data_IF_883703397589
#
_entry.id   IF_883703397589
#
_cell.length_a   1.000
_cell.length_b   1.000
_cell.length_c   1.000
_cell.angle_alpha   90.00
_cell.angle_beta   90.00
_cell.angle_gamma   90.00
#
_symmetry.space_group_name_H-M   'P 1'
#
loop_
_entity.id
_entity.type
_entity.pdbx_description
1 polymer ?
#
# COMPACT_ATOMS: atom_id res chain seq x y z
N UNK A 1 4.25 21.48 8.85
CA UNK A 1 5.19 20.75 10.16
C UNK A 1 3.95 20.23 10.51
N UNK A 2 4.46 18.89 11.44
CA UNK A 2 3.77 18.12 12.11
C UNK A 2 3.71 18.55 13.52
N UNK A 3 2.13 18.72 14.10
CA UNK A 3 2.03 19.08 15.73
C UNK A 3 1.46 18.49 16.37
N UNK A 4 1.79 17.65 17.46
CA UNK A 4 0.97 17.15 18.33
C UNK A 4 0.09 18.32 19.22
N UNK A 5 -1.10 17.35 19.36
CA UNK A 5 -2.49 18.41 20.57
C UNK A 5 -3.35 17.82 20.33
N UNK A 6 -4.04 18.28 21.44
CA UNK A 6 -5.45 17.31 21.86
C UNK A 6 -6.30 18.58 20.89
N UNK A 7 -7.51 17.50 20.39
CA UNK A 7 -8.75 18.10 19.68
C UNK A 7 -10.15 17.43 20.14
N UNK A 8 -11.14 17.75 19.86
CA UNK A 8 -12.28 17.88 20.40
C UNK A 8 -13.03 16.90 19.17
N UNK A 9 -13.40 15.70 19.67
CA UNK A 9 -14.46 15.07 18.92
C UNK A 9 -15.67 14.90 19.19
N UNK A 10 -16.37 15.48 18.26
CA UNK A 10 -18.10 15.55 17.84
C UNK A 10 -18.72 14.06 18.23
N UNK A 11 -19.70 13.97 18.87
CA UNK A 11 -20.55 12.77 18.44
C UNK A 11 -20.47 12.16 16.99
N UNK A 12 -20.87 10.85 16.92
CA UNK A 12 -20.49 10.45 15.32
C UNK A 12 -22.32 10.85 14.80
N UNK A 13 -21.90 11.42 13.72
CA UNK A 13 -23.23 11.96 12.57
C UNK A 13 -23.98 11.04 11.92
N UNK A 14 -25.38 11.19 11.56
CA UNK A 14 -25.82 9.94 11.05
C UNK A 14 -25.41 8.91 10.04
N UNK A 15 -24.93 8.09 10.21
CA UNK A 15 -24.56 6.82 9.48
C UNK A 15 -23.35 6.63 9.85
N UNK A 16 -22.63 7.62 10.14
CA UNK A 16 -21.12 7.19 11.19
C UNK A 16 -21.32 6.51 12.51
N UNK A 17 -20.03 6.07 12.36
CA UNK A 17 -19.67 5.17 13.84
C UNK A 17 -18.25 5.98 14.45
N UNK A 18 -18.18 5.90 15.89
CA UNK A 18 -16.85 6.31 16.12
C UNK A 18 -16.17 5.17 16.73
N UNK A 19 -14.88 5.10 15.80
CA UNK A 19 -13.96 3.90 16.31
C UNK A 19 -12.47 4.07 17.16
N UNK A 20 -12.63 3.63 18.06
CA UNK A 20 -11.49 3.91 18.84
C UNK A 20 -10.11 3.26 18.09
N UNK A 21 -8.57 3.89 17.86
CA UNK A 21 -7.70 3.10 17.18
C UNK A 21 -6.95 2.13 18.27
N UNK A 22 -6.84 1.17 17.81
CA UNK A 22 -5.57 0.13 18.25
C UNK A 22 -4.57 0.21 17.47
N UNK A 23 -4.07 0.49 16.14
CA UNK A 23 -3.34 0.67 15.45
C UNK A 23 -3.58 1.82 14.30
N UNK A 24 -2.14 2.33 13.62
CA UNK A 24 -2.64 3.31 12.93
C UNK A 24 -1.38 2.88 11.89
N UNK A 25 -1.44 3.04 10.05
CA UNK A 25 -0.55 2.79 9.74
C UNK A 25 -0.25 4.19 9.00
N UNK A 26 1.14 4.28 8.85
CA UNK A 26 1.90 5.30 8.26
C UNK A 26 2.39 4.77 6.79
N UNK A 27 1.82 5.56 5.85
CA UNK A 27 2.13 5.21 4.16
C UNK A 27 2.33 6.52 3.58
N UNK A 28 3.12 6.30 2.42
CA UNK A 28 3.45 7.55 1.07
C UNK A 28 2.31 8.56 1.37
N UNK A 29 1.26 8.08 1.11
CA UNK A 29 -0.16 8.89 1.13
C UNK A 29 -0.14 9.78 1.89
N UNK A 30 0.31 9.46 3.25
CA UNK A 30 -0.03 10.51 4.19
C UNK A 30 1.37 11.56 4.16
N UNK A 31 2.69 11.19 3.98
CA UNK A 31 3.75 11.95 3.81
C UNK A 31 3.36 13.30 2.24
N UNK A 32 2.36 12.66 1.50
CA UNK A 32 1.77 13.43 0.23
C UNK A 32 1.01 14.49 0.34
N UNK A 33 0.31 14.09 1.30
CA UNK A 33 -1.03 14.86 2.33
C UNK A 33 -0.07 16.10 3.27
N UNK A 34 0.72 15.79 3.62
CA UNK A 34 1.43 16.75 4.82
C UNK A 34 2.41 17.42 3.54
N UNK A 35 2.71 17.80 2.79
CA UNK A 35 3.69 18.05 1.44
C UNK A 35 2.39 19.25 0.90
N UNK A 36 1.22 18.56 0.75
CA UNK A 36 -0.01 19.62 -0.21
C UNK A 36 0.70 18.78 -2.08
N UNK A 37 1.04 17.85 -1.71
CA UNK A 37 1.68 17.32 -3.26
C UNK A 37 0.54 17.09 -4.26
N UNK A 38 0.91 16.45 -5.77
CA UNK A 38 0.24 16.76 -6.74
C UNK A 38 -1.38 15.91 -6.43
N UNK A 39 -1.74 15.03 -5.33
CA UNK A 39 -2.36 14.54 -5.04
C UNK A 39 -3.86 15.22 -4.79
N UNK A 40 -3.90 16.32 -4.11
CA UNK A 40 -4.74 17.31 -3.08
C UNK A 40 -4.93 17.90 -4.78
N UNK A 41 -6.51 17.68 -4.87
CA UNK A 41 -6.95 18.90 -5.91
C UNK A 41 -7.48 20.28 -5.37
N UNK A 42 -7.53 20.25 -4.06
CA UNK A 42 -8.03 21.39 -3.17
C UNK A 42 -6.63 21.60 -2.15
N UNK A 43 -6.61 22.61 -2.20
CA UNK A 43 -6.23 23.21 -0.85
C UNK A 43 -6.20 22.79 0.33
N UNK A 44 -5.88 22.42 1.61
CA UNK A 44 -6.35 21.75 2.76
C UNK A 44 -6.42 22.96 3.60
N UNK A 45 -7.37 22.47 4.18
CA UNK A 45 -7.77 23.60 5.08
C UNK A 45 -7.26 23.42 6.74
N UNK A 46 -6.24 24.43 7.27
CA UNK A 46 -5.54 24.25 8.40
C UNK A 46 -6.48 24.37 9.60
N UNK A 47 -6.02 23.73 10.97
CA UNK A 47 -5.38 22.46 10.83
C UNK A 47 -5.88 21.57 10.78
N UNK A 48 -5.52 20.31 10.02
CA UNK A 48 -5.82 19.25 9.57
C UNK A 48 -5.05 17.81 9.84
N UNK A 49 -6.04 17.13 10.71
CA UNK A 49 -5.08 15.61 11.06
C UNK A 49 -4.90 14.89 9.67
N UNK A 50 -4.21 14.20 9.88
CA UNK A 50 -3.44 13.41 8.28
C UNK A 50 -3.99 11.95 8.52
N UNK A 51 -3.43 11.06 8.21
CA UNK A 51 -3.47 9.56 8.18
C UNK A 51 -4.95 9.00 7.31
N UNK A 52 -4.71 7.63 6.78
CA UNK A 52 -5.49 7.35 5.77
C UNK A 52 -6.20 5.93 5.97
N UNK A 53 -5.54 5.32 7.04
CA UNK A 53 -6.13 3.68 7.62
C UNK A 53 -5.84 3.76 9.13
N UNK A 54 -6.89 2.66 9.62
CA UNK A 54 -6.63 2.07 11.20
C UNK A 54 -7.51 1.12 11.24
N UNK A 55 -7.01 0.59 12.30
CA UNK A 55 -7.81 -0.65 13.03
C UNK A 55 -8.03 0.06 14.48
N UNK A 56 -9.15 -0.82 14.85
CA UNK A 56 -10.06 -1.21 15.89
C UNK A 56 -11.21 -1.08 16.25
N UNK A 57 -11.34 -0.78 17.16
CA UNK A 57 -12.84 -1.05 17.80
C UNK A 57 -13.98 0.01 18.35
N UNK A 58 -14.90 -0.40 17.58
CA UNK A 58 -16.31 0.67 17.57
C UNK A 58 -16.80 0.94 18.39
N UNK A 59 -16.99 1.92 19.56
CA UNK A 59 -17.09 2.73 20.81
C UNK A 59 -18.56 3.39 20.44
N UNK A 60 -19.13 3.97 19.34
CA UNK A 60 -20.47 4.90 19.38
C UNK A 60 -20.88 4.86 17.98
N UNK A 61 -22.22 4.46 18.09
CA UNK A 61 -22.75 4.69 16.84
C UNK A 61 -23.69 5.95 16.36
N UNK A 62 -23.57 6.60 15.33
CA UNK A 62 -24.23 7.53 14.89
C UNK A 62 -25.83 7.13 14.43
N UNK A 63 -26.86 7.87 14.02
CA UNK A 63 -28.00 7.86 14.16
C UNK A 63 -28.50 6.96 12.59
N UNK A 64 -28.82 5.36 12.26
CA UNK A 64 -29.26 5.17 11.16
C UNK A 64 -27.75 4.54 10.70
N UNK A 65 -26.88 4.00 11.48
CA UNK A 65 -25.41 3.81 11.30
C UNK A 65 -26.20 2.03 11.16
N UNK A 66 -26.17 1.07 10.21
CA UNK A 66 -26.25 -0.09 9.52
C UNK A 66 -25.33 -0.88 9.24
N UNK A 67 -25.54 -2.69 9.94
CA UNK A 67 -24.61 -3.20 9.44
C UNK A 67 -23.05 -3.69 10.74
N UNK A 68 -23.06 -2.58 11.94
CA UNK A 68 -22.22 -2.19 12.32
C UNK A 68 -22.86 -2.27 14.41
N UNK A 69 -21.92 -2.80 14.92
CA UNK A 69 -22.17 -2.61 16.38
C UNK A 69 -20.98 -2.16 17.36
N UNK A 70 -21.71 -1.82 18.19
CA UNK A 70 -20.13 -1.10 19.34
C UNK A 70 -19.23 -2.64 19.70
N UNK A 71 -18.54 -2.44 20.28
CA UNK A 71 -17.87 -3.46 20.58
C UNK A 71 -16.89 -4.22 18.80
N UNK A 72 -17.54 -4.13 17.85
CA UNK A 72 -16.98 -4.28 16.66
C UNK A 72 -16.02 -4.05 16.21
N UNK A 73 -14.53 -5.25 16.27
CA UNK A 73 -13.55 -4.68 15.43
C UNK A 73 -13.77 -4.47 14.22
N UNK A 74 -12.93 -3.51 13.32
CA UNK A 74 -13.08 -3.27 12.10
C UNK A 74 -11.61 -2.09 11.72
N UNK A 75 -11.89 -2.18 9.97
CA UNK A 75 -10.37 -1.65 9.55
C UNK A 75 -10.87 -0.50 8.93
N UNK A 76 -10.70 0.59 8.37
CA UNK A 76 -11.08 1.57 7.44
C UNK A 76 -9.96 1.85 6.55
N UNK A 77 -9.64 2.03 5.43
CA UNK A 77 -9.14 2.82 4.36
C UNK A 77 -9.41 3.73 3.15
N UNK A 78 -9.00 4.88 3.60
CA UNK A 78 -9.60 6.22 2.92
C UNK A 78 -11.05 6.20 3.58
N UNK A 79 -11.45 7.50 3.20
CA UNK A 79 -12.99 7.65 3.99
C UNK A 79 -14.05 8.63 3.03
N UNK A 80 -14.45 7.85 2.14
CA UNK A 80 -15.03 8.71 0.81
C UNK A 80 -14.54 9.71 0.53
N UNK A 81 -15.19 9.80 -0.91
CA UNK A 81 -14.75 11.16 -1.48
C UNK A 81 -13.19 10.63 -2.62
N UNK A 82 -12.47 11.52 -2.58
CA UNK A 82 -11.10 11.31 -3.30
C UNK A 82 -10.50 11.08 -1.75
N UNK A 83 -9.47 10.34 -2.61
CA UNK A 83 -8.68 9.14 -0.90
C UNK A 83 -7.65 10.60 -0.50
N UNK A 84 -7.26 11.46 -0.57
CA UNK A 84 -6.05 12.22 -0.23
C UNK A 84 -7.05 13.27 0.61
N UNK A 85 -8.75 13.63 0.08
CA UNK A 85 -8.89 14.84 0.87
C UNK A 85 -9.64 14.17 2.33
N UNK A 86 -9.88 13.45 2.91
CA UNK A 86 -10.70 12.87 3.83
C UNK A 86 -9.69 12.30 4.49
N UNK A 87 -8.74 12.75 5.33
CA UNK A 87 -8.08 12.21 6.20
C UNK A 87 -8.16 12.15 7.64
N UNK A 88 -7.47 11.36 8.92
CA UNK A 88 -7.92 12.02 9.69
C UNK A 88 -7.17 10.63 10.89
N UNK A 89 -6.93 9.39 10.23
CA UNK A 89 -6.54 8.26 11.31
C UNK A 89 -4.93 8.62 12.21
N UNK A 90 -4.47 9.73 12.21
CA UNK A 90 -4.06 10.06 13.20
C UNK A 90 -4.05 10.82 14.61
N UNK A 91 -5.13 10.08 15.07
CA UNK A 91 -6.20 10.38 15.85
C UNK A 91 -6.20 8.83 17.23
N UNK A 92 -6.48 9.42 18.37
CA UNK A 92 -6.68 8.07 19.50
C UNK A 92 -8.22 7.00 18.60
N UNK A 93 -9.44 8.62 18.49
CA UNK A 93 -10.82 7.62 17.31
C UNK A 93 -10.75 9.13 16.30
N UNK A 94 -11.87 8.25 15.65
CA UNK A 94 -12.41 9.28 14.71
C UNK A 94 -14.09 8.21 14.02
N UNK A 95 -14.67 9.67 14.10
CA UNK A 95 -16.04 9.31 13.31
C UNK A 95 -15.58 8.87 11.71
N UNK A 96 -16.07 7.87 11.41
CA UNK A 96 -16.04 7.37 9.63
C UNK A 96 -17.30 6.79 9.49
N UNK A 97 -18.06 7.24 8.41
CA UNK A 97 -19.05 6.33 7.62
C UNK A 97 -19.35 5.16 7.94
N UNK A 98 -20.27 4.38 8.86
CA UNK A 98 -20.15 2.54 8.54
C UNK A 98 -19.83 1.98 7.59
N UNK A 99 -20.47 2.59 6.23
CA UNK A 99 -20.29 2.40 4.84
C UNK A 99 -18.53 1.93 4.46
N UNK A 100 -17.83 2.51 4.89
CA UNK A 100 -16.25 2.29 4.78
C UNK A 100 -15.76 1.38 5.68
N UNK A 101 -16.27 0.64 6.13
CA UNK A 101 -15.98 -0.34 7.19
C UNK A 101 -15.15 -1.06 6.47
N UNK A 102 -14.25 -2.09 7.02
CA UNK A 102 -13.88 -3.47 6.77
C UNK A 102 -14.22 -4.13 8.02
N UNK A 103 -14.93 -5.23 8.30
CA UNK A 103 -15.07 -6.45 9.29
C UNK A 103 -14.13 -6.95 9.55
N UNK A 104 -12.94 -7.00 11.00
CA UNK A 104 -12.28 -7.61 11.23
C UNK A 104 -12.36 -8.86 11.74
N UNK A 105 -11.83 -10.24 10.73
CA UNK A 105 -11.84 -11.41 11.98
C UNK A 105 -11.02 -11.64 12.84
N UNK A 106 -11.82 -12.28 13.80
CA UNK A 106 -10.99 -12.59 14.67
C UNK A 106 -9.31 -13.20 15.08
N UNK A 107 -9.07 -13.48 14.29
CA UNK A 107 -7.84 -14.24 13.89
C UNK A 107 -6.81 -12.84 13.37
N UNK A 108 -7.11 -11.81 12.69
CA UNK A 108 -6.81 -10.52 12.29
C UNK A 108 -6.35 -9.75 13.78
N UNK A 109 -5.01 -9.20 14.25
CA UNK A 109 -4.77 -8.57 15.30
C UNK A 109 -4.91 -6.74 14.64
N UNK A 110 -5.38 -6.06 15.38
CA UNK A 110 -5.86 -4.42 14.81
C UNK A 110 -4.29 -4.03 14.03
N UNK A 111 -2.59 -4.23 14.61
CA UNK A 111 -1.88 -4.37 14.21
C UNK A 111 -1.40 -4.60 12.34
N UNK A 112 -1.82 -5.84 12.70
CA UNK A 112 -1.85 -6.68 11.20
C UNK A 112 -2.98 -6.45 10.64
N UNK A 113 -4.20 -5.68 10.68
CA UNK A 113 -5.23 -4.91 9.96
C UNK A 113 -4.64 -3.96 9.56
N UNK A 114 -4.28 -2.72 10.39
CA UNK A 114 -3.74 -1.55 10.12
C UNK A 114 -2.15 -1.61 8.93
N UNK A 115 -1.38 -2.62 9.26
CA UNK A 115 -0.20 -2.90 8.86
C UNK A 115 -0.10 -3.36 7.57
N UNK A 116 -1.48 -4.15 7.10
CA UNK A 116 -2.03 -5.08 5.65
C UNK A 116 -2.96 -4.06 4.79
N UNK A 117 -3.98 -3.62 5.26
CA UNK A 117 -5.19 -2.98 4.43
C UNK A 117 -5.23 -2.37 3.10
N UNK A 118 -4.54 -0.95 3.33
CA UNK A 118 -4.18 -0.32 2.56
C UNK A 118 -3.16 -1.28 0.93
N UNK A 119 -2.20 -1.96 2.09
CA UNK A 119 -0.62 -2.21 1.26
C UNK A 119 -1.23 -3.45 0.56
N UNK A 120 -1.59 -4.32 1.36
CA UNK A 120 -2.66 -5.38 0.95
C UNK A 120 -3.95 -5.36 -0.38
N UNK A 121 -4.67 -4.63 -0.30
CA UNK A 121 -5.56 -3.88 -1.27
C UNK A 121 -5.20 -3.51 -2.00
N UNK A 122 -4.15 -2.33 -2.15
CA UNK A 122 -3.39 -2.40 -3.60
C UNK A 122 -2.21 -3.13 -4.26
N UNK A 123 -1.87 -4.14 -3.19
CA UNK A 123 -1.47 -5.35 -3.70
C UNK A 123 -2.35 -6.36 -4.89
N UNK A 124 -3.53 -6.62 -4.49
CA UNK A 124 -4.91 -6.51 -4.82
C UNK A 124 -4.62 -6.46 -6.17
N UNK A 125 -5.19 -5.79 -6.12
CA UNK A 125 -5.38 -4.39 -7.29
C UNK A 125 -4.62 -4.58 -8.23
N UNK A 126 -3.17 -4.91 -8.12
CA UNK A 126 -2.14 -5.37 -8.83
C UNK A 126 -2.48 -6.65 -9.08
N UNK A 127 -2.32 -7.46 -8.69
CA UNK A 127 -2.90 -9.13 -9.36
C UNK A 127 -3.87 -9.10 -9.94
N UNK A 128 -5.30 -8.48 -9.55
CA UNK A 128 -6.33 -9.21 -10.10
C UNK A 128 -6.60 -8.21 -11.01
N UNK A 129 -6.25 -7.20 -11.15
CA UNK A 129 -6.98 -5.88 -12.12
C UNK A 129 -5.90 -6.04 -13.62
N UNK A 130 -4.41 -6.22 -12.84
CA UNK A 130 -3.26 -5.76 -14.08
C UNK A 130 -2.82 -7.19 -14.33
N UNK A 131 -1.66 -7.24 -13.47
CA UNK A 131 -0.58 -7.99 -13.78
C UNK A 131 -1.33 -9.71 -13.99
N UNK A 132 -1.84 -10.21 -13.18
CA UNK A 132 -2.50 -11.37 -13.11
C UNK A 132 -1.48 -12.74 -13.66
N UNK A 133 0.02 -12.69 -12.73
CA UNK A 133 0.41 -13.29 -12.92
C UNK A 133 0.11 -15.50 -13.42
N UNK A 134 0.94 -15.84 -13.90
CA UNK A 134 0.91 -16.82 -14.49
C UNK A 134 1.92 -17.73 -13.98
N UNK A 135 1.67 -19.29 -13.75
CA UNK A 135 2.75 -20.28 -13.26
C UNK A 135 3.96 -19.88 -14.30
N UNK A 136 5.13 -19.79 -13.88
CA UNK A 136 6.21 -19.43 -14.64
C UNK A 136 6.84 -17.92 -15.73
N UNK A 137 5.49 -17.29 -15.02
CA UNK A 137 6.03 -15.65 -15.42
C UNK A 137 7.21 -15.52 -14.85
N UNK A 138 8.15 -14.60 -15.04
CA UNK A 138 8.96 -13.65 -14.19
C UNK A 138 7.98 -12.25 -13.69
N UNK A 139 8.49 -11.64 -12.67
CA UNK A 139 7.79 -10.36 -12.17
C UNK A 139 8.82 -9.55 -11.52
N UNK A 140 9.23 -8.51 -12.20
CA UNK A 140 10.03 -7.47 -11.03
C UNK A 140 9.48 -6.66 -10.45
N UNK A 141 9.79 -6.45 -9.11
CA UNK A 141 9.20 -5.65 -8.12
C UNK A 141 10.15 -5.06 -7.53
N UNK A 142 10.30 -3.37 -7.76
CA UNK A 142 10.68 -2.33 -7.28
C UNK A 142 9.96 -1.71 -5.66
N UNK A 143 11.11 -1.79 -5.36
CA UNK A 143 11.04 -2.20 -3.50
C UNK A 143 10.53 -3.01 -3.07
N UNK A 144 10.78 -4.54 -3.00
CA UNK A 144 10.77 -5.50 -2.74
C UNK A 144 10.56 -6.03 -1.40
N UNK A 145 11.01 -5.07 -0.47
CA UNK A 145 11.30 -4.88 0.89
C UNK A 145 10.12 -3.93 1.56
N UNK A 146 9.04 -2.89 0.32
CA UNK A 146 8.29 -2.07 1.28
C UNK A 146 6.97 -2.99 1.63
N UNK A 147 5.85 -2.22 2.25
CA UNK A 147 4.90 -3.02 3.23
C UNK A 147 4.58 -3.59 1.25
N UNK A 148 3.59 -2.68 0.69
CA UNK A 148 3.19 -3.54 -0.41
C UNK A 148 4.12 -4.38 -1.09
N UNK A 149 5.66 -3.96 -1.14
CA UNK A 149 6.47 -4.93 -2.35
C UNK A 149 6.11 -6.76 -1.41
N UNK A 150 6.28 -6.38 -0.04
CA UNK A 150 6.54 -7.85 0.46
C UNK A 150 5.53 -8.45 0.51
N UNK A 151 4.22 -7.78 0.38
CA UNK A 151 3.06 -8.52 -0.12
C UNK A 151 2.69 -8.84 -1.42
N UNK A 152 3.30 -7.98 -2.21
CA UNK A 152 3.29 -9.01 -3.53
C UNK A 152 4.06 -9.80 -4.23
N UNK A 153 5.34 -10.12 -3.52
CA UNK A 153 6.61 -10.65 -3.12
C UNK A 153 5.92 -12.33 -3.23
N UNK A 154 5.15 -12.53 -1.96
CA UNK A 154 4.36 -13.21 -1.33
C UNK A 154 3.54 -13.93 -2.30
N UNK A 155 2.46 -12.69 -2.77
CA UNK A 155 1.64 -13.49 -3.68
C UNK A 155 1.89 -13.38 -4.88
N UNK A 156 3.01 -13.15 -5.48
CA UNK A 156 3.35 -13.79 -7.25
C UNK A 156 3.98 -14.38 -7.15
N UNK A 157 4.89 -15.22 -5.81
CA UNK A 157 5.51 -16.24 -5.68
C UNK A 157 4.03 -17.77 -5.47
N UNK A 158 3.23 -17.43 -4.60
CA UNK A 158 2.01 -18.28 -4.32
C UNK A 158 0.99 -18.33 -5.93
N UNK A 159 1.06 -17.53 -6.49
CA UNK A 159 0.52 -17.49 -7.86
C UNK A 159 1.59 -18.82 -8.60
N UNK A 160 2.95 -19.03 -8.44
CA UNK A 160 3.71 -19.66 -8.94
C UNK A 160 4.74 -19.20 -10.09
N UNK A 161 4.48 -17.61 -9.88
CA UNK A 161 5.94 -16.44 -10.66
C UNK A 161 7.63 -16.42 -10.25
N UNK A 162 8.13 -16.42 -10.74
CA UNK A 162 9.83 -15.83 -10.39
C UNK A 162 9.56 -14.74 -10.14
N UNK A 163 9.69 -14.27 -9.17
CA UNK A 163 10.12 -12.97 -8.46
C UNK A 163 11.56 -12.43 -8.35
N UNK A 164 11.64 -11.41 -9.03
CA UNK A 164 12.51 -10.60 -9.15
C UNK A 164 12.27 -9.63 -8.35
N UNK A 165 13.52 -8.89 -7.03
CA UNK A 165 13.22 -8.13 -6.16
C UNK A 165 14.35 -6.89 -6.10
N UNK A 166 14.22 -5.51 -6.26
CA UNK A 166 14.87 -4.29 -6.38
C UNK A 166 14.98 -3.74 -4.64
N UNK A 167 16.13 -3.99 -4.23
CA UNK A 167 15.84 -3.56 -3.02
C UNK A 167 17.45 -2.49 -2.66
N UNK A 168 17.19 -1.43 -1.44
CA UNK A 168 18.46 -0.65 -1.10
C UNK A 168 19.63 -0.98 -0.23
N UNK A 169 19.68 -2.55 -0.15
CA UNK A 169 20.60 -3.29 1.41
C UNK A 169 20.57 -4.46 1.49
N UNK A 170 21.36 -5.34 1.66
CA UNK A 170 21.55 -6.60 1.67
C UNK A 170 20.82 -7.07 2.83
N UNK A 171 20.63 -6.43 4.03
CA UNK A 171 19.56 -7.06 5.17
C UNK A 171 17.88 -6.77 4.51
N UNK A 172 17.52 -5.90 3.71
CA UNK A 172 16.27 -5.51 2.61
C UNK A 172 16.44 -7.08 1.82
N UNK A 173 17.31 -7.66 1.67
CA UNK A 173 17.66 -8.46 0.55
C UNK A 173 16.96 -9.69 1.48
N UNK A 174 17.77 -9.84 2.42
CA UNK A 174 17.28 -11.27 3.23
C UNK A 174 15.65 -10.97 3.97
N UNK A 175 15.02 -10.27 4.22
CA UNK A 175 13.97 -9.91 4.29
C UNK A 175 13.21 -10.54 3.18
N UNK A 176 13.49 -9.79 1.95
CA UNK A 176 12.46 -10.12 0.74
C UNK A 176 12.80 -11.74 0.40
N UNK A 177 14.20 -12.14 0.37
CA UNK A 177 14.21 -13.68 0.51
C UNK A 177 13.52 -14.67 0.77
N UNK A 178 13.90 -14.34 2.46
CA UNK A 178 12.94 -15.05 3.39
C UNK A 178 11.37 -15.03 3.55
N UNK A 179 10.64 -14.46 2.27
CA UNK A 179 9.39 -14.26 1.99
C UNK A 179 9.44 -14.78 0.45
N UNK A 180 10.12 -15.45 -0.34
CA UNK A 180 9.78 -16.07 -1.58
C UNK A 180 10.42 -15.16 -2.67
N UNK A 181 11.34 -13.75 -2.45
CA UNK A 181 11.82 -13.63 -3.34
C UNK A 181 13.07 -14.24 -3.82
N UNK A 182 12.49 -14.68 -5.62
CA UNK A 182 13.64 -15.68 -5.78
C UNK A 182 15.05 -14.68 -6.23
N UNK A 183 15.06 -13.73 -6.80
CA UNK A 183 16.14 -12.98 -7.04
C UNK A 183 16.04 -11.55 -6.72
N UNK A 184 16.94 -11.18 -5.71
CA UNK A 184 17.03 -9.56 -5.42
C UNK A 184 18.25 -8.91 -5.74
N UNK A 185 17.88 -7.47 -6.15
CA UNK A 185 18.86 -7.00 -6.84
C UNK A 185 19.38 -5.71 -6.40
N UNK A 186 20.04 -5.37 -5.88
CA UNK A 186 21.14 -4.15 -4.95
C UNK A 186 20.94 -2.91 -5.73
N UNK A 187 19.61 -2.13 -6.43
CA UNK A 187 19.48 -1.12 -6.93
C UNK A 187 20.87 0.01 -6.82
N UNK A 188 21.25 0.20 -5.31
CA UNK A 188 22.52 0.98 -5.41
C UNK A 188 23.97 0.46 -5.80
N UNK A 189 24.10 -0.46 -6.08
CA UNK A 189 25.56 -1.32 -6.44
C UNK A 189 25.30 -1.89 -7.97
N UNK A 190 24.52 -1.88 -8.66
CA UNK A 190 24.41 -2.73 -9.67
C UNK A 190 23.31 -1.91 -10.78
N UNK A 191 22.96 -1.63 -11.98
CA UNK A 191 22.54 -1.42 -13.30
C UNK A 191 21.27 -2.57 -12.96
N UNK A 192 20.20 -2.16 -12.25
CA UNK A 192 19.02 -3.40 -12.61
C UNK A 192 18.43 -3.74 -13.69
N UNK A 193 18.50 -3.04 -14.61
CA UNK A 193 18.54 -3.33 -16.27
C UNK A 193 18.94 -4.51 -16.66
N UNK A 194 20.60 -4.40 -16.31
CA UNK A 194 21.62 -5.27 -16.77
C UNK A 194 21.33 -6.75 -16.04
N UNK A 195 21.61 -6.10 -14.82
CA UNK A 195 20.71 -7.53 -13.89
C UNK A 195 19.50 -8.46 -14.28
N UNK A 196 18.46 -7.82 -14.39
CA UNK A 196 17.52 -8.31 -14.85
C UNK A 196 17.45 -8.82 -16.18
N UNK A 197 18.36 -8.76 -17.09
CA UNK A 197 18.66 -9.60 -18.26
C UNK A 197 19.29 -10.18 -18.17
N UNK A 198 20.60 -10.35 -17.42
CA UNK A 198 20.94 -11.75 -16.83
C UNK A 198 20.15 -12.78 -16.26
N UNK A 199 19.40 -13.17 -15.71
CA UNK A 199 18.39 -13.07 -14.58
C UNK A 199 17.32 -13.78 -16.17
N UNK A 200 16.69 -13.03 -17.06
CA UNK A 200 15.14 -12.72 -17.90
C UNK A 200 15.50 -12.27 -18.96
N UNK A 201 16.67 -13.45 -20.31
CA UNK A 201 17.03 -12.05 -21.11
C UNK A 201 16.03 -11.40 -22.04
N UNK A 202 14.67 -12.23 -22.59
CA UNK A 202 13.82 -11.38 -23.05
C UNK A 202 12.82 -11.12 -22.09
N UNK A 203 13.11 -10.62 -20.94
CA UNK A 203 12.40 -9.62 -20.20
C UNK A 203 11.34 -10.59 -19.68
N UNK A 204 10.85 -9.63 -18.55
CA UNK A 204 9.54 -9.95 -17.16
C UNK A 204 8.53 -9.64 -17.58
N UNK A 205 7.32 -10.62 -17.43
CA UNK A 205 5.95 -10.34 -17.70
C UNK A 205 5.33 -9.08 -17.41
N UNK A 206 5.51 -8.71 -16.07
CA UNK A 206 5.23 -7.68 -15.78
C UNK A 206 5.92 -6.85 -15.13
N UNK A 207 6.79 -5.80 -14.52
CA UNK A 207 6.80 -4.51 -13.48
C UNK A 207 6.32 -4.50 -12.85
N UNK A 208 6.15 -4.17 -11.60
CA UNK A 208 5.27 -3.90 -10.66
C UNK A 208 6.05 -2.30 -9.75
N UNK A 209 6.00 -1.16 -9.80
CA UNK A 209 6.45 0.19 -9.75
C UNK A 209 5.76 0.88 -8.60
N UNK A 210 6.15 0.43 -7.76
CA UNK A 210 5.68 1.88 -6.35
C UNK A 210 6.58 2.68 -5.66
N UNK A 211 7.72 2.99 -7.04
CA UNK A 211 9.11 3.61 -6.65
C UNK A 211 8.81 5.16 -7.69
N UNK A 212 8.63 5.09 -8.78
CA UNK A 212 8.01 5.81 -10.11
C UNK A 212 9.69 6.69 -10.68
N UNK A 213 9.78 7.74 -10.29
CA UNK A 213 10.59 8.74 -10.51
C UNK A 213 12.29 8.10 -11.18
N UNK A 214 12.33 7.13 -9.69
CA UNK A 214 13.81 6.79 -10.00
C UNK A 214 13.82 5.20 -11.08
N UNK A 215 13.07 4.91 -11.00
CA UNK A 215 12.75 3.55 -11.90
C UNK A 215 12.03 3.08 -13.11
N UNK A 216 10.94 3.85 -13.01
CA UNK A 216 9.85 3.82 -14.50
C UNK A 216 10.65 3.79 -15.96
N UNK A 217 11.24 4.92 -16.30
CA UNK A 217 11.52 4.76 -17.91
C UNK A 217 12.62 3.81 -17.87
N UNK A 218 13.47 2.94 -17.06
CA UNK A 218 14.46 1.94 -17.59
C UNK A 218 13.32 0.83 -17.00
N UNK A 219 12.19 0.42 -16.37
CA UNK A 219 11.53 -0.39 -16.21
C UNK A 219 10.84 -1.34 -17.71
N UNK A 220 11.06 -0.15 -18.56
CA UNK A 220 10.63 -0.38 -19.97
C UNK A 220 11.51 -1.59 -20.51
N UNK A 221 12.87 -1.40 -20.57
CA UNK A 221 13.72 -1.89 -20.97
C UNK A 221 13.90 -3.37 -20.33
N UNK A 222 13.43 -3.97 -19.22
CA UNK A 222 13.12 -4.95 -18.19
C UNK A 222 12.40 -5.95 -18.93
N UNK A 223 11.11 -5.18 -19.87
CA UNK A 223 9.72 -5.94 -19.55
C UNK A 223 9.99 -6.81 -20.88
N UNK A 224 9.49 -7.52 -21.10
CA UNK A 224 9.48 -8.77 -22.31
C UNK A 224 8.32 -8.19 -23.47
N UNK A 225 8.23 -8.53 -24.47
CA UNK A 225 7.30 -7.95 -25.91
C UNK A 225 5.82 -8.53 -25.07
N UNK A 226 5.07 -7.38 -25.17
CA UNK A 226 3.40 -7.62 -24.87
C UNK A 226 3.30 -7.64 -22.93
N UNK A 227 4.13 -7.20 -22.34
CA UNK A 227 4.65 -7.15 -20.99
C UNK A 227 3.96 -6.13 -20.55
N UNK A 228 3.73 -5.54 -19.49
CA UNK A 228 2.82 -4.71 -18.66
C UNK A 228 4.05 -4.14 -17.47
N UNK A 229 4.20 -2.84 -17.45
CA UNK A 229 4.21 -2.17 -16.24
C UNK A 229 3.16 -1.32 -15.57
N UNK A 230 3.00 -1.48 -14.23
CA UNK A 230 1.98 -1.13 -13.52
C UNK A 230 2.66 0.20 -12.64
N UNK A 231 2.59 1.29 -12.61
CA UNK A 231 3.28 1.96 -11.60
C UNK A 231 1.98 2.43 -10.42
N UNK A 232 1.70 1.93 -9.62
CA UNK A 232 0.93 1.82 -8.47
C UNK A 232 1.17 2.78 -7.73
N UNK A 233 2.63 3.14 -7.25
CA UNK A 233 3.41 4.45 -6.74
C UNK A 233 4.37 5.33 -6.88
N UNK A 234 4.66 6.17 -6.29
CA UNK A 234 5.65 7.58 -6.84
C UNK A 234 6.58 7.98 -5.36
N UNK A 235 7.21 6.67 -4.62
CA UNK A 235 8.06 6.79 -3.75
C UNK A 235 9.38 7.63 -3.37
N UNK A 236 9.78 8.23 -4.73
CA UNK A 236 10.67 8.93 -5.55
C UNK A 236 10.26 9.82 -6.18
N UNK A 237 8.94 10.29 -6.07
CA UNK A 237 8.66 11.25 -7.25
C UNK A 237 8.09 10.87 -8.27
N UNK A 238 7.58 11.62 -9.24
CA UNK A 238 6.38 11.24 -10.44
C UNK A 238 7.27 11.24 -11.15
N UNK A 239 6.65 10.08 -12.15
CA UNK A 239 7.72 9.47 -13.46
C UNK A 239 7.59 10.90 -14.47
N UNK A 240 9.04 11.12 -15.41
CA UNK A 240 9.06 11.78 -16.41
C UNK A 240 7.83 11.57 -17.23
N UNK A 241 7.29 12.44 -17.98
CA UNK A 241 6.09 12.07 -19.63
C UNK A 241 6.96 10.90 -20.43
N UNK A 242 5.96 10.50 -20.85
CA UNK A 242 6.46 9.42 -21.68
C UNK A 242 5.98 9.20 -22.94
N UNK A 243 7.19 8.91 -23.38
CA UNK A 243 6.37 8.87 -25.31
C UNK A 243 6.42 7.61 -25.16
N UNK A 244 4.88 7.44 -25.84
CA UNK A 244 4.57 6.46 -26.05
C UNK A 244 4.94 5.28 -27.68
N UNK A 245 5.63 6.17 -28.00
CA UNK A 245 6.98 5.84 -29.47
C UNK A 245 7.69 4.59 -28.60
N UNK A 246 8.38 4.54 -27.62
CA UNK A 246 8.92 3.51 -26.73
C UNK A 246 8.14 2.64 -26.76
N UNK A 247 7.11 2.36 -26.22
CA UNK A 247 5.88 1.40 -25.81
C UNK A 247 5.95 0.07 -27.07
N UNK A 248 5.96 0.88 -28.07
CA UNK A 248 6.01 0.11 -29.73
C UNK A 248 7.25 -0.67 -29.58
N UNK A 249 8.09 0.33 -29.94
CA UNK A 249 9.60 0.23 -30.28
C UNK A 249 9.75 -1.02 -29.00
N UNK A 250 9.48 -1.04 -28.20
CA UNK A 250 9.96 -2.29 -27.23
C UNK A 250 8.99 -3.76 -26.96
N UNK A 251 8.24 -3.67 -27.95
CA UNK A 251 7.80 -4.62 -28.08
C UNK A 251 6.06 -5.00 -27.32
N UNK A 252 5.51 -3.75 -27.92
CA UNK A 252 3.91 -3.17 -27.58
C UNK A 252 3.65 -3.53 -26.51
N UNK A 253 4.24 -2.38 -25.42
CA UNK A 253 4.36 -2.90 -24.39
C UNK A 253 2.77 -2.40 -23.02
N UNK A 254 2.40 -2.82 -22.33
CA UNK A 254 1.20 -1.85 -21.38
C UNK A 254 1.62 -1.27 -20.66
N UNK A 255 1.00 -0.14 -20.13
CA UNK A 255 1.61 0.75 -19.02
C UNK A 255 0.33 1.02 -18.48
N UNK A 256 0.27 1.35 -17.20
CA UNK A 256 -1.12 1.82 -16.16
C UNK A 256 -0.68 2.29 -15.34
N UNK A 257 -1.15 3.54 -14.51
CA UNK A 257 -1.19 3.80 -13.57
C UNK A 257 -2.67 3.70 -12.93
N UNK A 258 -2.61 2.44 -11.91
CA UNK A 258 -4.35 2.52 -11.38
C UNK A 258 -4.18 3.01 -9.99
N UNK A 259 -5.64 3.81 -9.67
CA UNK A 259 -5.95 4.29 -9.02
C UNK A 259 -6.44 3.07 -8.07
N UNK A 260 -6.09 3.49 -6.51
CA UNK A 260 -6.80 2.56 -5.67
C UNK A 260 -8.54 2.43 -5.32
N UNK A 261 -8.88 3.79 -5.54
CA UNK A 261 -10.31 3.91 -4.93
C UNK A 261 -11.05 3.29 -5.76
N UNK A 262 -10.98 3.19 -7.34
CA UNK A 262 -11.75 2.06 -8.60
C UNK A 262 -11.26 0.42 -8.01
N UNK A 263 -10.44 -0.05 -7.31
CA UNK A 263 -10.48 -1.19 -6.69
C UNK A 263 -11.33 -1.37 -5.80
N UNK A 264 -11.68 -1.03 -4.78
CA UNK A 264 -12.52 -1.28 -3.86
C UNK A 264 -14.05 0.02 -3.97
N UNK A 265 -14.66 0.24 -4.84
CA UNK A 265 -15.42 0.88 -5.26
C UNK A 265 -16.77 1.03 -4.20
N UNK A 266 -17.29 -0.17 -4.64
CA UNK A 266 -18.69 -0.14 -3.84
C UNK A 266 -18.17 -1.66 -2.69
N UNK A 267 -19.43 -1.79 -2.01
CA UNK A 267 -19.37 -2.67 -0.84
C UNK A 267 -19.09 -4.04 -1.21
N UNK A 268 -19.88 -4.65 -2.48
CA UNK A 268 -18.90 -5.84 -3.04
C UNK A 268 -17.47 -5.99 -3.06
N UNK A 269 -16.97 -5.33 -4.22
CA UNK A 269 -15.77 -4.90 -3.98
C UNK A 269 -14.83 -5.00 -2.69
N UNK A 270 -15.24 -4.05 -1.60
CA UNK A 270 -14.46 -4.02 -0.77
C UNK A 270 -14.17 -5.77 0.01
N UNK A 271 -15.78 -6.19 0.30
CA UNK A 271 -16.03 -7.25 0.94
C UNK A 271 -15.08 -8.41 0.24
N UNK A 272 -14.97 -8.83 -0.99
CA UNK A 272 -14.80 -9.49 -1.86
C UNK A 272 -13.11 -9.42 -1.81
N UNK A 273 -12.56 -8.31 -1.80
CA UNK A 273 -11.04 -8.30 -2.12
C UNK A 273 -10.43 -8.54 -0.07
N UNK A 274 -11.24 -7.85 0.65
CA UNK A 274 -10.18 -7.57 2.26
C UNK A 274 -10.75 -9.64 2.71
N UNK A 275 -12.12 -9.79 1.93
CA UNK A 275 -12.46 -11.65 2.76
C UNK A 275 -11.00 -12.15 2.20
N UNK A 276 -10.32 -12.19 0.66
CA UNK A 276 -9.35 -13.15 0.30
C UNK A 276 -8.10 -12.31 1.23
N UNK A 277 -8.05 -11.14 1.44
CA UNK A 277 -7.00 -10.93 1.89
C UNK A 277 -6.47 -11.18 3.36
N UNK A 278 -7.69 -11.74 3.71
CA UNK A 278 -7.70 -12.17 5.29
C UNK A 278 -7.91 -13.18 5.35
N UNK A 279 -8.53 -13.91 4.36
CA UNK A 279 -7.78 -15.99 4.33
C UNK A 279 -6.24 -16.03 3.84
N UNK A 280 -5.51 -15.51 2.97
CA UNK A 280 -4.47 -15.54 2.56
C UNK A 280 -3.59 -14.84 3.68
N UNK A 281 -3.72 -14.23 4.65
CA UNK A 281 -3.12 -13.82 5.52
C UNK A 281 -3.36 -14.53 7.00
N UNK A 282 -4.65 -15.60 7.18
CA UNK A 282 -4.96 -16.80 8.36
C UNK A 282 -4.12 -17.50 7.88
N UNK A 283 -4.16 -18.05 6.58
CA UNK A 283 -3.46 -19.09 5.66
C UNK A 283 -2.00 -19.20 5.94
N UNK A 284 -1.13 -17.89 6.09
CA UNK A 284 -0.12 -17.95 6.39
C UNK A 284 0.60 -17.21 4.94
N UNK A 285 -0.03 -17.48 3.91
CA UNK A 285 0.47 -16.92 2.63
C UNK A 285 0.89 -15.92 2.80
N UNK A 286 0.21 -14.67 3.25
CA UNK A 286 0.59 -13.72 3.08
C UNK A 286 1.19 -13.08 4.84
N UNK A 287 2.46 -12.86 4.91
CA UNK A 287 3.08 -12.83 6.17
C UNK A 287 3.47 -11.17 6.44
N UNK A 288 2.35 -10.58 7.40
CA UNK A 288 2.44 -9.39 7.38
C UNK A 288 3.66 -8.93 8.64
N UNK A 289 4.63 -7.89 7.89
CA UNK A 289 5.97 -7.78 8.52
C UNK A 289 5.79 -6.17 9.27
N UNK A 290 5.91 -6.34 10.22
CA UNK A 290 5.79 -4.64 10.48
C UNK A 290 7.73 -4.48 10.86
N UNK A 291 7.41 -3.61 10.12
CA UNK A 291 9.05 -2.80 10.60
C UNK A 291 9.12 -2.23 12.13
N UNK A 292 8.09 -1.05 12.51
CA UNK A 292 8.62 -0.12 14.02
C UNK A 292 7.21 0.25 13.78
N UNK A 293 6.91 0.25 15.20
CA UNK A 293 5.77 0.94 15.59
C UNK A 293 6.00 2.10 16.97
N UNK A 294 5.74 2.77 16.39
CA UNK A 294 5.35 4.50 17.18
C UNK A 294 4.93 4.86 18.18
N UNK A 295 4.84 5.42 19.38
CA UNK A 295 3.51 6.27 19.87
C UNK A 295 3.19 7.24 18.88
N UNK A 296 1.91 7.32 18.77
CA UNK A 296 1.27 8.03 18.14
C UNK A 296 1.83 10.05 18.13
N UNK A 297 2.68 10.18 19.54
CA UNK A 297 3.05 11.15 19.68
C UNK A 297 4.42 11.36 19.16
N UNK A 298 4.82 10.42 17.97
CA UNK A 298 6.32 10.33 17.33
C UNK A 298 6.02 10.06 16.09
N UNK A 299 4.92 10.55 15.72
CA UNK A 299 4.64 10.56 14.20
C UNK A 299 5.41 11.58 13.33
N UNK A 300 6.47 12.15 13.46
CA UNK A 300 7.19 13.01 12.93
C UNK A 300 8.44 12.36 12.80
N UNK A 301 8.49 11.25 13.96
CA UNK A 301 9.64 10.26 13.18
C UNK A 301 9.08 9.46 12.71
N UNK A 302 8.37 8.75 13.02
CA UNK A 302 7.68 7.71 11.32
C UNK A 302 7.64 8.22 10.61
N UNK A 303 7.32 9.17 10.19
CA UNK A 303 7.25 10.36 8.69
C UNK A 303 8.78 9.54 8.04
N UNK A 304 9.82 10.65 8.85
CA UNK A 304 11.51 10.62 8.62
C UNK A 304 12.07 9.39 8.72
N UNK A 305 11.49 8.00 9.17
CA UNK A 305 12.10 6.78 9.20
C UNK A 305 11.49 6.16 7.76
N UNK A 306 10.07 6.34 7.48
CA UNK A 306 9.24 5.95 6.42
C UNK A 306 10.25 6.84 4.89
N UNK A 307 10.46 8.03 4.83
CA UNK A 307 10.93 8.98 3.90
C UNK A 307 12.81 8.18 3.65
N UNK A 308 12.79 7.95 4.51
CA UNK A 308 14.53 7.43 4.83
C UNK A 308 14.62 6.14 4.39
N UNK A 309 13.19 5.49 4.21
CA UNK A 309 13.44 3.75 3.86
C UNK A 309 14.38 3.06 4.58
N UNK A 310 14.25 2.96 6.01
CA UNK A 310 14.83 2.65 7.06
C UNK A 310 13.96 1.50 7.55
N UNK A 311 13.33 0.68 7.26
CA UNK A 311 13.02 -0.30 7.42
C UNK A 311 12.04 -1.10 6.95
N UNK A 312 12.08 -2.27 6.82
CA UNK A 312 11.54 -3.14 5.67
C UNK A 312 10.16 -3.69 6.91
N UNK A 313 9.21 -3.39 5.56
CA UNK A 313 7.36 -3.90 5.75
C UNK A 313 7.29 -2.55 6.32
N UNK A 314 6.10 -2.67 7.24
CA UNK A 314 4.83 -1.59 7.67
C UNK A 314 5.73 -0.85 8.58
N UNK A 315 5.32 0.52 8.64
CA UNK A 315 5.15 0.98 10.15
C UNK A 315 4.03 1.37 10.72
N UNK A 316 4.23 1.61 12.11
CA UNK A 316 2.72 1.77 13.05
C UNK A 316 2.67 2.84 13.61
N UNK A 317 1.70 3.73 14.24
CA UNK A 317 1.50 4.37 15.40
C UNK A 317 0.66 3.68 16.17
N UNK A 318 0.71 3.73 17.86
CA UNK A 318 0.16 3.37 18.47
C UNK A 318 -0.46 4.59 19.42
N UNK A 319 -2.39 4.42 19.20
CA UNK A 319 -2.69 6.27 20.26
C UNK A 319 -2.72 5.56 21.87
#
# INVERSE_FOLDING_TARGET
>A
VLRWGDTELAPPGPGEVRIRHGAIAVNYSDVNVREGGFYIAKPLKFPVIIGNEAAGVIEELGAGAEGVQVGMRAAYVGVGGPFYENTGAYAEARNVPASCLFKLPDKISDDQAAAMMLKGLTASMVIHRYCKPQPGDAVLIHGAASGVGLLLVQWCKHLGATVIGTVGSETKAEVARSLGCDHTILYRDVDFVSAVKEIVPDGVAAVLDGVGKDTFAQSIYCTRRYGMLVNYGNASGHPDPLDLLLLAKHGSLIVTRPAFSDHIRDAHDRAHYSDELYDLAASGVLKVKIGKSYPLSQTAEAHRDLEGRKYAGSLLLKP
#
